data_IF_216231109084
#
_entry.id   IF_216231109084
#
_cell.length_a   1.000
_cell.length_b   1.000
_cell.length_c   1.000
_cell.angle_alpha   90.00
_cell.angle_beta   90.00
_cell.angle_gamma   90.00
#
_symmetry.space_group_name_H-M   'P 1'
#
loop_
_entity.id
_entity.type
_entity.pdbx_description
1 polymer ?
#
# COMPACT_ATOMS: atom_id res chain seq x y z
N UNK A 1 4.09 -22.62 -9.19
CA UNK A 1 5.16 -22.28 -8.02
C UNK A 1 4.65 -22.46 -6.61
N UNK A 2 5.00 -23.29 -5.75
CA UNK A 2 4.33 -23.53 -4.13
C UNK A 2 4.50 -22.02 -3.87
N UNK A 3 3.84 -22.17 -3.18
CA UNK A 3 3.41 -20.06 -2.52
C UNK A 3 4.22 -20.62 -1.32
N UNK A 4 5.40 -19.70 -1.45
CA UNK A 4 5.90 -19.23 -0.11
C UNK A 4 5.52 -18.68 1.05
N UNK A 5 6.35 -18.07 1.68
CA UNK A 5 6.19 -17.11 3.29
C UNK A 5 6.83 -16.32 3.22
N UNK A 6 6.93 -15.25 2.54
CA UNK A 6 7.91 -14.43 2.53
C UNK A 6 6.77 -13.10 3.39
N UNK A 7 7.10 -12.99 4.74
CA UNK A 7 6.28 -11.80 5.16
C UNK A 7 7.11 -10.64 5.17
N UNK A 8 8.73 -10.65 5.59
CA UNK A 8 9.20 -9.66 5.29
C UNK A 8 10.14 -9.28 4.13
N UNK A 9 10.58 -8.76 3.32
CA UNK A 9 11.58 -8.57 2.06
C UNK A 9 12.45 -7.21 2.17
N UNK A 10 13.50 -6.92 1.50
CA UNK A 10 14.69 -6.12 1.52
C UNK A 10 13.94 -5.67 -0.35
N UNK A 11 13.83 -4.44 -0.77
CA UNK A 11 13.79 -3.41 -1.95
C UNK A 11 14.37 -2.67 -1.75
N UNK A 12 16.00 -1.70 -2.49
CA UNK A 12 16.30 -1.09 -2.20
C UNK A 12 16.87 -0.82 -0.52
N UNK A 13 16.02 0.30 0.06
CA UNK A 13 17.24 1.10 1.23
C UNK A 13 15.82 0.34 2.33
N UNK A 14 14.69 -0.05 2.00
CA UNK A 14 13.48 -0.65 2.48
C UNK A 14 13.27 -1.39 2.92
N UNK A 15 12.68 -1.87 4.15
CA UNK A 15 11.92 -3.15 4.74
C UNK A 15 10.72 -3.27 4.11
N UNK A 16 9.79 -4.64 3.58
CA UNK A 16 8.75 -4.62 3.06
C UNK A 16 7.91 -5.75 3.92
N UNK A 17 6.76 -5.37 4.18
CA UNK A 17 6.16 -6.04 4.80
C UNK A 17 4.49 -6.68 3.95
N UNK A 18 4.95 -7.78 3.78
CA UNK A 18 3.54 -8.35 3.17
C UNK A 18 2.63 -9.09 4.12
N UNK A 19 1.32 -8.34 4.36
CA UNK A 19 0.46 -9.15 5.78
C UNK A 19 -0.77 -10.01 4.53
N UNK A 20 -1.21 -9.78 4.09
CA UNK A 20 -2.15 -10.58 3.30
C UNK A 20 -1.90 -10.60 1.54
N UNK A 21 -2.54 -12.00 1.52
CA UNK A 21 -3.21 -11.77 -0.46
C UNK A 21 -4.39 -11.49 -0.97
N UNK A 22 -4.99 -10.76 0.32
CA UNK A 22 -6.41 -10.24 0.12
C UNK A 22 -6.31 -8.84 -0.65
N UNK A 23 -7.02 -8.65 -1.72
CA UNK A 23 -7.04 -7.48 -2.39
C UNK A 23 -8.47 -7.50 -3.31
N UNK A 24 -9.27 -6.48 -2.94
CA UNK A 24 -10.73 -6.26 -3.33
C UNK A 24 -10.50 -5.45 -4.76
N UNK A 25 -9.24 -5.46 -5.52
CA UNK A 25 -9.32 -5.21 -6.80
C UNK A 25 -8.22 -5.84 -7.98
N UNK A 26 -8.67 -5.40 -9.22
CA UNK A 26 -7.98 -6.68 -10.05
C UNK A 26 -7.45 -6.09 -10.77
N UNK A 27 -5.84 -4.99 -11.05
CA UNK A 27 -5.85 -4.03 -11.76
C UNK A 27 -4.81 -4.95 -12.47
N UNK A 28 -4.98 -4.30 -13.50
CA UNK A 28 -4.61 -4.74 -15.06
C UNK A 28 -2.97 -4.57 -14.82
N UNK A 29 -2.61 -3.37 -14.61
CA UNK A 29 -0.95 -3.33 -14.10
C UNK A 29 -0.36 -4.11 -12.93
N UNK A 30 -1.33 -5.00 -11.87
CA UNK A 30 -1.00 -5.56 -10.63
C UNK A 30 0.11 -6.49 -11.10
N UNK A 31 1.33 -6.16 -10.34
CA UNK A 31 2.69 -7.39 -9.95
C UNK A 31 1.91 -8.58 -9.98
N UNK A 32 1.56 -9.10 -9.07
CA UNK A 32 0.55 -10.23 -8.87
C UNK A 32 0.27 -11.03 -10.60
N UNK A 33 -0.40 -10.45 -11.21
CA UNK A 33 -0.78 -11.28 -12.85
C UNK A 33 1.17 -11.43 -13.76
N UNK A 34 1.79 -11.32 -13.05
CA UNK A 34 3.59 -11.07 -13.54
C UNK A 34 3.91 -12.86 -13.44
N UNK A 35 3.38 -13.39 -14.00
CA UNK A 35 3.64 -15.23 -12.80
C UNK A 35 5.16 -15.23 -13.48
N UNK A 36 6.09 -14.59 -14.32
CA UNK A 36 6.99 -14.79 -14.86
C UNK A 36 8.11 -13.92 -13.81
N UNK A 37 7.91 -12.74 -13.62
CA UNK A 37 8.65 -11.93 -12.35
C UNK A 37 8.70 -12.36 -11.22
N UNK A 38 8.17 -13.83 -10.70
CA UNK A 38 9.08 -14.26 -9.83
C UNK A 38 10.41 -13.80 -9.46
N UNK A 39 11.27 -13.14 -10.72
CA UNK A 39 12.43 -13.47 -10.98
C UNK A 39 13.31 -12.18 -10.73
N UNK A 40 13.01 -10.53 -11.27
CA UNK A 40 14.03 -9.76 -11.61
C UNK A 40 13.83 -8.70 -10.48
N UNK A 41 12.77 -8.10 -9.81
CA UNK A 41 12.50 -7.05 -9.14
C UNK A 41 12.02 -8.59 -7.42
N UNK A 42 11.61 -9.00 -7.43
CA UNK A 42 11.35 -9.94 -6.36
C UNK A 42 11.88 -11.12 -6.16
N UNK A 43 13.10 -11.19 -5.75
CA UNK A 43 13.81 -12.77 -5.97
C UNK A 43 13.19 -13.52 -4.81
N UNK A 44 11.60 -13.09 -4.11
CA UNK A 44 11.44 -13.78 -3.29
C UNK A 44 9.52 -13.74 -3.94
N UNK A 45 9.16 -15.75 -3.36
CA UNK A 45 7.70 -15.21 -4.34
C UNK A 45 6.94 -14.54 -2.91
N UNK A 46 6.27 -13.59 -3.28
CA UNK A 46 5.12 -13.25 -2.15
C UNK A 46 3.88 -13.81 -2.00
N UNK A 47 3.37 -14.39 -3.34
CA UNK A 47 2.50 -15.13 -2.47
C UNK A 47 2.60 -15.98 -0.89
N UNK A 48 1.77 -15.60 -0.47
CA UNK A 48 1.30 -16.53 1.15
C UNK A 48 0.51 -17.70 0.81
N UNK A 49 0.94 -18.85 1.56
CA UNK A 49 0.95 -20.38 1.64
C UNK A 49 -0.72 -20.16 2.50
N UNK A 50 -0.07 -19.30 3.27
CA UNK A 50 -1.76 -18.64 4.31
C UNK A 50 -1.14 -17.04 4.81
N UNK A 51 -2.36 -16.58 5.91
CA UNK A 51 -1.93 -14.92 6.18
C UNK A 51 -1.06 -15.35 7.35
N UNK A 52 0.07 -14.58 7.77
CA UNK A 52 0.44 -14.52 8.76
C UNK A 52 -0.06 -14.19 10.25
N UNK A 53 0.07 -14.33 11.16
CA UNK A 53 -0.63 -14.09 12.26
C UNK A 53 0.24 -12.36 12.49
N UNK A 54 -0.30 -11.48 13.41
CA UNK A 54 0.20 -10.47 13.77
C UNK A 54 1.42 -10.55 14.53
N UNK A 55 1.65 -11.76 15.40
CA UNK A 55 2.73 -11.99 16.39
C UNK A 55 4.06 -12.66 15.14
N UNK A 56 3.99 -13.04 13.83
CA UNK A 56 4.24 -13.43 13.03
C UNK A 56 4.67 -12.31 12.61
N UNK A 57 4.13 -11.19 12.10
CA UNK A 57 4.72 -9.89 11.58
C UNK A 57 5.95 -9.54 11.92
N UNK A 58 5.65 -9.13 13.67
CA UNK A 58 5.98 -8.49 14.51
C UNK A 58 7.45 -9.11 14.69
N UNK A 59 7.60 -10.95 14.87
CA UNK A 59 8.87 -11.27 14.73
C UNK A 59 9.64 -11.21 13.91
N UNK A 60 9.24 -11.45 12.67
CA UNK A 60 9.90 -11.03 11.03
C UNK A 60 10.18 -9.94 11.24
N UNK A 61 9.44 -8.71 11.85
CA UNK A 61 10.21 -7.17 11.27
C UNK A 61 11.52 -7.63 12.58
N UNK A 62 11.55 -7.51 13.50
CA UNK A 62 12.10 -7.45 14.54
C UNK A 62 13.65 -8.72 14.82
N UNK A 63 13.35 -9.11 13.65
CA UNK A 63 14.51 -10.43 13.80
C UNK A 63 15.20 -9.69 12.46
N UNK A 64 14.99 -8.74 12.22
CA UNK A 64 15.68 -7.65 11.11
C UNK A 64 16.31 -6.62 11.77
N UNK A 65 17.95 -5.92 11.31
CA UNK A 65 18.59 -5.11 11.54
C UNK A 65 17.69 -4.18 11.51
N UNK A 66 16.98 -3.10 12.01
CA UNK A 66 15.98 -2.60 11.52
C UNK A 66 17.12 -0.79 11.13
N UNK A 67 17.88 -0.67 11.80
CA UNK A 67 19.02 0.60 11.19
C UNK A 67 19.66 0.33 9.95
N UNK A 68 19.49 -0.50 9.15
CA UNK A 68 19.59 -0.20 8.24
C UNK A 68 19.23 -0.02 6.92
N UNK A 69 17.50 -0.20 7.24
CA UNK A 69 16.41 0.34 6.31
C UNK A 69 15.94 2.00 6.76
N UNK A 70 15.36 2.49 5.64
CA UNK A 70 14.83 4.01 5.28
C UNK A 70 13.44 3.93 6.17
N UNK A 71 12.88 2.90 5.48
CA UNK A 71 11.47 2.62 6.07
C UNK A 71 11.01 1.35 6.16
N UNK A 72 9.81 0.99 6.88
CA UNK A 72 9.21 0.08 7.10
C UNK A 72 8.00 0.49 5.86
N UNK A 73 7.68 -0.50 4.94
CA UNK A 73 6.90 -0.50 4.35
C UNK A 73 5.36 -1.50 4.07
N UNK A 74 4.15 -1.04 4.77
CA UNK A 74 3.40 -2.59 4.75
C UNK A 74 2.67 -2.34 3.51
N UNK A 75 3.16 -3.92 2.39
CA UNK A 75 2.55 -3.38 1.44
C UNK A 75 2.84 -4.79 0.81
N UNK A 76 1.79 -5.29 -0.58
CA UNK A 76 2.15 -7.18 -0.58
C UNK A 76 1.59 -7.08 -1.69
N UNK A 77 1.11 -8.30 -2.23
CA UNK A 77 0.01 -8.53 -3.18
C UNK A 77 -1.25 -8.30 -3.09
N UNK A 78 -1.61 -8.18 -1.69
CA UNK A 78 -2.99 -8.11 -1.18
C UNK A 78 -2.76 -6.46 -0.94
N UNK A 79 -3.90 -5.86 -0.36
CA UNK A 79 -4.76 -4.70 -0.01
C UNK A 79 -4.11 -4.66 1.67
N UNK A 80 -3.31 -3.83 1.96
CA UNK A 80 -2.59 -4.27 3.71
C UNK A 80 -4.06 -3.55 4.53
N UNK A 81 -5.14 -2.52 3.72
CA UNK A 81 -6.19 -2.13 4.93
C UNK A 81 -6.93 -3.34 5.42
N UNK A 82 -6.97 -4.45 4.78
CA UNK A 82 -7.72 -5.81 5.09
C UNK A 82 -7.04 -6.15 6.32
N UNK A 83 -5.98 -5.84 6.57
CA UNK A 83 -4.96 -6.19 8.01
C UNK A 83 -4.89 -5.49 8.65
N UNK A 84 -5.86 -4.09 9.03
CA UNK A 84 -4.87 -2.71 9.32
C UNK A 84 -5.33 -3.15 11.03
N UNK A 85 -5.82 -3.50 11.46
CA UNK A 85 -5.78 -3.94 12.90
C UNK A 85 -4.85 -4.70 13.44
N UNK A 86 -4.16 -5.35 12.82
CA UNK A 86 -3.14 -6.53 13.33
C UNK A 86 -2.05 -5.17 13.09
N UNK A 87 -2.16 -4.79 11.91
CA UNK A 87 -0.99 -3.66 11.12
C UNK A 87 -0.56 -2.69 12.73
N UNK A 88 -1.65 -2.35 12.89
CA UNK A 88 -2.03 -0.86 14.10
C UNK A 88 -1.17 -1.60 15.23
N UNK A 89 -1.49 -3.05 15.91
CA UNK A 89 -1.46 -4.03 17.05
C UNK A 89 0.18 -4.07 16.62
N UNK A 90 0.67 -4.35 15.24
CA UNK A 90 2.08 -4.27 15.40
C UNK A 90 3.02 -3.47 15.27
N UNK A 91 2.78 -1.79 14.68
CA UNK A 91 3.11 -0.98 15.42
C UNK A 91 3.30 -0.16 16.52
N UNK A 92 2.33 -0.28 16.85
CA UNK A 92 2.04 -0.11 18.70
C UNK A 92 3.17 -1.62 19.30
N UNK A 93 2.84 -2.17 19.44
CA UNK A 93 3.81 -3.43 20.13
C UNK A 93 5.75 -2.95 19.67
N UNK A 94 6.17 -2.36 18.60
CA UNK A 94 7.40 -2.16 18.27
C UNK A 94 7.76 -1.27 19.08
N UNK A 95 6.79 0.16 19.30
CA UNK A 95 6.82 1.51 19.78
C UNK A 95 7.37 1.25 21.59
N UNK A 96 6.23 0.05 21.99
CA UNK A 96 6.96 -0.36 23.18
C UNK A 96 8.00 -1.03 23.50
N UNK A 97 8.64 -1.79 22.10
CA UNK A 97 9.85 -2.14 22.37
C UNK A 97 10.89 -1.32 21.95
N UNK A 98 10.68 -0.04 21.98
CA UNK A 98 11.51 1.32 21.73
C UNK A 98 11.54 1.52 19.82
N UNK A 99 11.16 0.39 19.26
CA UNK A 99 11.57 0.67 17.86
C UNK A 99 11.21 2.01 17.15
N UNK A 100 12.25 2.69 16.52
CA UNK A 100 12.13 4.07 15.96
C UNK A 100 12.49 3.78 14.63
N UNK A 101 11.17 3.35 13.33
CA UNK A 101 11.78 3.48 12.33
C UNK A 101 10.46 4.29 11.14
N UNK A 102 10.85 4.83 10.51
CA UNK A 102 10.01 5.61 9.36
C UNK A 102 8.91 4.30 8.45
N UNK A 103 7.62 4.75 9.32
CA UNK A 103 6.31 3.55 8.45
C UNK A 103 5.33 3.96 7.65
N UNK A 104 5.54 3.26 7.25
CA UNK A 104 4.30 3.74 5.42
C UNK A 104 3.57 2.11 4.98
N UNK A 105 2.69 3.19 4.80
CA UNK A 105 1.51 2.01 4.18
C UNK A 105 1.36 2.49 2.68
N UNK A 106 1.50 1.60 1.98
CA UNK A 106 0.91 1.59 0.39
C UNK A 106 -0.33 1.11 0.08
N UNK A 107 -1.46 1.85 -0.36
CA UNK A 107 -3.09 0.94 -0.08
C UNK A 107 -3.61 1.55 -0.90
N UNK A 108 -4.58 1.29 -1.49
CA UNK A 108 -5.73 1.87 -3.02
C UNK A 108 -6.55 2.38 -2.48
N UNK A 109 -6.24 3.18 -1.22
CA UNK A 109 -7.26 4.18 -0.01
C UNK A 109 -8.45 3.33 -0.22
N UNK A 110 -9.01 2.39 0.05
CA UNK A 110 -10.63 1.89 0.29
C UNK A 110 -10.93 1.14 1.06
N UNK A 111 -9.93 1.44 2.15
CA UNK A 111 -9.95 0.44 3.43
C UNK A 111 -11.25 0.64 4.35
N UNK A 112 -11.76 2.20 3.94
CA UNK A 112 -13.08 2.45 4.40
C UNK A 112 -14.24 1.70 4.21
N UNK A 113 -14.39 1.40 2.83
CA UNK A 113 -15.15 0.37 2.41
C UNK A 113 -14.92 -1.05 2.84
N UNK A 114 -13.73 -1.36 2.66
CA UNK A 114 -13.30 -2.88 3.76
C UNK A 114 -14.27 -2.93 5.20
N UNK A 115 -14.20 -2.32 5.89
CA UNK A 115 -14.24 -2.08 7.19
C UNK A 115 -15.99 -2.09 7.54
N UNK A 116 -16.76 -0.87 6.67
CA UNK A 116 -17.90 -0.49 6.31
C UNK A 116 -17.56 0.78 7.41
N UNK A 117 -16.63 1.14 7.56
CA UNK A 117 -15.95 2.59 9.11
C UNK A 117 -15.09 3.29 8.59
N UNK A 118 -15.06 4.58 8.88
CA UNK A 118 -13.75 5.49 8.91
C UNK A 118 -12.91 4.82 9.56
N UNK A 119 -11.68 4.56 8.48
CA UNK A 119 -10.64 4.22 9.13
C UNK A 119 -8.97 5.02 9.35
N UNK A 120 -9.75 6.20 8.87
CA UNK A 120 -8.47 7.46 9.17
C UNK A 120 -8.40 7.49 10.23
N UNK A 121 -8.91 8.24 11.45
CA UNK A 121 -8.13 7.68 12.96
C UNK A 121 -7.18 6.59 13.51
N UNK A 122 -7.61 5.70 12.92
CA UNK A 122 -6.31 4.44 12.96
C UNK A 122 -5.19 4.56 13.01
N UNK A 123 -4.47 5.26 11.84
CA UNK A 123 -3.38 5.83 11.32
C UNK A 123 -2.59 6.80 12.28
N UNK A 124 -3.48 7.31 13.29
CA UNK A 124 -2.91 8.46 13.96
C UNK A 124 -1.76 7.70 14.93
N UNK A 125 -0.44 8.63 14.98
CA UNK A 125 0.74 8.36 15.75
C UNK A 125 1.48 7.51 15.00
N UNK A 126 1.01 6.28 13.76
CA UNK A 126 1.30 4.97 13.95
C UNK A 126 2.04 4.97 12.71
N UNK A 127 1.50 5.91 11.73
CA UNK A 127 2.14 6.26 10.26
C UNK A 127 2.50 7.40 10.10
N UNK A 128 4.03 7.87 9.24
CA UNK A 128 4.69 8.59 8.84
C UNK A 128 3.94 8.87 7.72
N UNK A 129 3.92 8.19 6.66
CA UNK A 129 3.33 8.26 5.18
C UNK A 129 2.33 7.28 5.18
N UNK A 130 1.06 7.63 4.24
CA UNK A 130 0.45 6.80 3.36
C UNK A 130 0.54 7.16 1.71
N UNK A 131 0.85 6.33 1.33
CA UNK A 131 0.98 6.00 -0.26
C UNK A 131 -0.20 5.67 -0.94
N UNK A 132 -1.21 6.47 -1.20
CA UNK A 132 -2.12 6.18 -2.13
C UNK A 132 -2.55 6.03 -3.41
N UNK A 133 -2.84 4.70 -4.31
CA UNK A 133 -2.26 4.23 -5.73
C UNK A 133 -3.90 5.46 -6.50
N UNK A 134 -3.43 6.39 -6.93
CA UNK A 134 -4.84 7.62 -7.58
C UNK A 134 -4.84 6.65 -9.27
N UNK A 135 -4.02 6.18 -9.68
CA UNK A 135 -3.98 5.67 -10.81
C UNK A 135 -4.74 6.23 -12.09
N UNK A 136 -5.48 6.94 -12.33
CA UNK A 136 -5.94 7.62 -13.17
C UNK A 136 -6.90 9.09 -12.82
N UNK A 137 -7.60 9.91 -13.26
CA UNK A 137 -7.87 11.01 -13.67
C UNK A 137 -9.84 10.75 -13.14
N UNK A 138 -10.18 9.83 -13.44
CA UNK A 138 -12.04 9.24 -13.90
C UNK A 138 -12.46 8.61 -12.81
N UNK A 139 -13.21 8.18 -12.60
CA UNK A 139 -14.05 7.50 -11.72
C UNK A 139 -14.08 5.86 -12.93
N UNK A 140 -14.55 6.39 -14.35
CA UNK A 140 -14.75 5.07 -15.13
C UNK A 140 -13.64 4.64 -15.91
N UNK A 141 -12.64 5.15 -15.28
CA UNK A 141 -10.92 4.92 -16.09
C UNK A 141 -10.95 3.88 -15.03
N UNK A 142 -10.48 4.55 -14.02
CA UNK A 142 -10.31 4.07 -12.28
C UNK A 142 -11.00 2.19 -12.23
N UNK A 143 -12.38 2.40 -12.60
CA UNK A 143 -13.02 1.21 -12.83
C UNK A 143 -12.95 0.23 -13.76
N UNK A 144 -12.31 0.86 -15.21
CA UNK A 144 -12.00 0.14 -16.05
C UNK A 144 -10.49 -0.58 -15.95
N UNK A 145 -9.28 0.15 -15.34
CA UNK A 145 -8.20 -0.25 -14.70
C UNK A 145 -8.12 -0.45 -13.69
N UNK A 146 -8.42 -0.51 -12.70
CA UNK A 146 -8.22 -1.46 -11.46
C UNK A 146 -9.53 -2.23 -10.94
N UNK A 147 -10.16 -2.48 -11.60
CA UNK A 147 -11.71 -3.35 -11.81
C UNK A 147 -12.46 -3.42 -9.72
N UNK A 148 -12.30 -2.58 -9.02
CA UNK A 148 -12.63 -2.83 -7.85
C UNK A 148 -14.26 -3.41 -7.67
N UNK A 149 -14.10 -4.16 -6.58
CA UNK A 149 -15.29 -5.28 -6.40
C UNK A 149 -16.74 -3.99 -5.67
N UNK A 150 -15.98 -3.46 -5.32
CA UNK A 150 -17.32 -2.43 -4.30
C UNK A 150 -17.54 -1.07 -5.65
N UNK A 151 -18.40 -0.72 -5.79
CA UNK A 151 -18.65 1.02 -6.29
C UNK A 151 -18.53 1.91 -5.86
N UNK A 152 -18.11 2.98 -6.32
CA UNK A 152 -17.88 4.02 -5.77
C UNK A 152 -16.09 4.35 -5.38
N UNK A 153 -15.32 2.95 -5.60
CA UNK A 153 -13.95 3.22 -5.18
C UNK A 153 -13.30 3.87 -5.12
N UNK A 154 -13.57 4.81 -6.48
CA UNK A 154 -12.65 5.96 -6.65
C UNK A 154 -13.10 6.89 -6.18
N UNK A 155 -14.26 7.47 -5.39
CA UNK A 155 -14.82 8.74 -4.88
C UNK A 155 -14.20 8.22 -3.39
N UNK A 156 -14.40 7.17 -2.61
CA UNK A 156 -14.04 6.90 -1.67
C UNK A 156 -12.55 7.04 -1.38
N UNK A 157 -11.55 6.66 -2.44
CA UNK A 157 -9.95 6.32 -2.58
C UNK A 157 -9.83 8.27 -2.35
N UNK A 158 -10.63 9.03 -2.88
CA UNK A 158 -10.65 10.63 -3.05
C UNK A 158 -10.41 11.12 -1.22
N UNK A 159 -11.88 10.91 -0.73
CA UNK A 159 -12.30 10.87 0.40
C UNK A 159 -11.37 10.33 1.26
N UNK A 160 -10.57 9.13 1.22
CA UNK A 160 -9.77 8.74 2.38
C UNK A 160 -8.43 9.37 1.87
N UNK A 161 -7.93 9.78 1.18
CA UNK A 161 -7.00 10.68 0.71
C UNK A 161 -7.13 12.05 0.83
N UNK A 162 -7.82 12.78 1.23
CA UNK A 162 -8.55 14.30 2.17
C UNK A 162 -8.65 13.79 3.63
N UNK A 163 -9.17 12.74 4.17
CA UNK A 163 -9.40 12.42 5.13
C UNK A 163 -8.34 12.18 6.32
N UNK A 164 -7.71 11.27 6.02
CA UNK A 164 -6.01 10.55 6.35
C UNK A 164 -4.76 11.72 6.88
N UNK A 165 -5.22 13.00 6.28
CA UNK A 165 -4.02 13.58 6.38
C UNK A 165 -4.43 14.43 7.67
N UNK A 166 -5.18 14.39 7.76
CA UNK A 166 -5.41 15.04 9.56
C UNK A 166 -4.57 14.11 10.81
N UNK A 167 -4.27 12.82 10.73
CA UNK A 167 -3.69 12.05 10.74
C UNK A 167 -2.61 11.53 10.89
N UNK A 168 -1.71 12.00 9.61
CA UNK A 168 -0.37 11.26 9.00
C UNK A 168 -0.37 12.64 8.38
N UNK A 169 1.45 12.72 8.83
CA UNK A 169 2.17 13.95 7.95
C UNK A 169 2.11 14.17 7.01
N UNK A 170 2.32 12.65 6.09
CA UNK A 170 2.56 12.64 4.88
C UNK A 170 1.81 11.86 4.16
N UNK A 171 1.16 12.24 3.45
CA UNK A 171 0.00 11.63 2.55
C UNK A 171 0.63 11.54 0.68
N UNK A 172 0.94 10.87 0.11
CA UNK A 172 1.37 10.96 -1.27
C UNK A 172 0.31 9.85 -2.24
N UNK A 173 -0.25 10.48 -3.62
CA UNK A 173 -0.52 9.90 -4.34
C UNK A 173 0.19 9.33 -5.96
N UNK A 174 -0.25 8.09 -6.12
CA UNK A 174 0.62 7.64 -6.92
C UNK A 174 0.10 7.38 -8.46
N UNK A 175 0.56 7.48 -9.59
CA UNK A 175 0.06 6.65 -10.93
C UNK A 175 1.12 6.13 -11.39
N UNK A 176 1.13 4.76 -12.34
CA UNK A 176 1.75 4.14 -12.95
C UNK A 176 1.75 4.37 -14.43
N UNK A 177 3.16 5.17 -15.02
CA UNK A 177 3.13 5.29 -16.49
C UNK A 177 2.97 4.73 -17.27
N UNK A 178 1.29 3.48 -17.35
CA UNK A 178 1.27 2.97 -18.02
C UNK A 178 -0.03 4.00 -19.11
N UNK A 179 -0.66 4.64 -18.31
CA UNK A 179 -1.63 6.03 -18.68
C UNK A 179 -0.89 6.99 -19.66
N UNK A 180 -1.78 7.75 -20.26
CA UNK A 180 -1.57 8.97 -21.13
C UNK A 180 -1.05 9.70 -20.41
N UNK A 181 0.09 10.59 -21.15
CA UNK A 181 0.80 11.90 -20.46
C UNK A 181 -0.31 13.08 -19.88
N UNK A 182 -1.25 12.83 -20.89
CA UNK A 182 -2.67 13.92 -20.44
C UNK A 182 -3.32 13.70 -19.08
N UNK A 183 -3.25 12.17 -19.11
CA UNK A 183 -4.41 11.75 -18.11
C UNK A 183 -3.56 11.60 -16.55
N UNK A 184 -1.87 11.74 -16.86
CA UNK A 184 -1.11 11.82 -15.78
C UNK A 184 -1.26 13.19 -15.34
N UNK A 185 -1.02 13.92 -15.83
CA UNK A 185 -1.05 15.76 -15.52
C UNK A 185 -2.38 16.01 -14.65
N UNK A 186 -3.61 15.56 -15.80
CA UNK A 186 -4.70 15.33 -14.82
C UNK A 186 -4.73 14.93 -13.32
N UNK A 187 -4.24 13.93 -13.18
CA UNK A 187 -3.71 13.26 -12.28
C UNK A 187 -3.16 13.99 -10.91
N UNK A 188 -1.88 14.88 -11.23
CA UNK A 188 -1.03 15.57 -10.92
C UNK A 188 -2.08 16.73 -10.51
N UNK A 189 -3.11 17.25 -11.27
CA UNK A 189 -3.73 18.38 -10.72
C UNK A 189 -5.26 18.25 -9.54
N UNK A 190 -5.41 16.79 -9.77
CA UNK A 190 -6.60 16.28 -8.43
C UNK A 190 -6.00 15.88 -7.52
N UNK A 191 -4.48 15.28 -7.62
CA UNK A 191 -3.89 14.86 -5.91
C UNK A 191 -3.30 16.77 -5.24
N UNK A 192 -2.34 17.29 -6.31
CA UNK A 192 -1.99 18.80 -5.81
C UNK A 192 -3.35 20.13 -5.42
N UNK A 193 -4.15 20.12 -5.95
CA UNK A 193 -5.14 21.07 -6.07
C UNK A 193 -6.83 20.72 -5.49
N UNK A 194 -6.92 19.48 -5.68
CA UNK A 194 -8.22 19.01 -5.37
C UNK A 194 -8.28 18.52 -3.61
N UNK A 195 -7.14 17.59 -3.66
CA UNK A 195 -6.48 16.83 -2.49
C UNK A 195 -5.44 17.50 -1.45
N UNK A 196 -4.71 18.21 -2.29
CA UNK A 196 -3.49 18.54 -1.37
C UNK A 196 -2.09 17.66 -0.78
N UNK A 197 -2.49 16.58 -1.60
CA UNK A 197 -1.25 15.85 -1.41
C UNK A 197 0.13 15.99 -2.22
N UNK A 198 1.45 14.79 -1.83
CA UNK A 198 2.28 15.13 -2.52
C UNK A 198 1.98 14.00 -3.69
N UNK A 199 2.24 14.43 -5.22
CA UNK A 199 2.16 13.62 -6.25
C UNK A 199 3.63 13.04 -6.36
N UNK A 200 3.36 11.24 -7.12
CA UNK A 200 4.58 11.05 -7.66
C UNK A 200 4.14 10.06 -8.92
N UNK A 201 5.05 10.00 -9.63
CA UNK A 201 4.73 9.07 -11.01
C UNK A 201 5.47 7.91 -10.56
N UNK A 202 5.12 6.22 -10.82
CA UNK A 202 6.12 5.53 -10.30
C UNK A 202 6.37 4.90 -12.24
N UNK A 203 7.30 4.37 -12.47
CA UNK A 203 7.51 3.24 -13.54
C UNK A 203 6.87 2.15 -13.16
N UNK A 204 6.37 1.84 -14.40
CA UNK A 204 5.80 0.92 -14.52
C UNK A 204 6.84 -0.53 -15.00
N UNK A 205 6.81 -1.44 -14.35
CA UNK A 205 8.02 -2.71 -13.71
C UNK A 205 7.43 -3.35 -14.97
N UNK A 206 8.59 -3.38 -16.54
CA UNK A 206 8.41 -4.68 -16.70
C UNK A 206 8.80 -5.72 -16.85
N UNK A 207 8.67 -7.13 -16.71
CA UNK A 207 9.37 -8.09 -16.82
C UNK A 207 10.39 -8.17 -17.36
#
# INVERSE_FOLDING_TARGET
MENGFTITYEYGDNLYVNPTNRCNFNCEFCLRHNQSSGGSIYTHNLWLKREPTKEEILESIESRDLTKYRQLVFVGFGEPSYRLDDICWVIDRMKEHGTKIFTRMDTNGTGSLIHGRDITPDFEGRFDMVSISLNTDTAEKYDALCHPVQEGAYEAMKTFAKDVQKYVPTVMMTVVDTIPKEEIEACRKICEEEIGAVYRVREYIKD
#
